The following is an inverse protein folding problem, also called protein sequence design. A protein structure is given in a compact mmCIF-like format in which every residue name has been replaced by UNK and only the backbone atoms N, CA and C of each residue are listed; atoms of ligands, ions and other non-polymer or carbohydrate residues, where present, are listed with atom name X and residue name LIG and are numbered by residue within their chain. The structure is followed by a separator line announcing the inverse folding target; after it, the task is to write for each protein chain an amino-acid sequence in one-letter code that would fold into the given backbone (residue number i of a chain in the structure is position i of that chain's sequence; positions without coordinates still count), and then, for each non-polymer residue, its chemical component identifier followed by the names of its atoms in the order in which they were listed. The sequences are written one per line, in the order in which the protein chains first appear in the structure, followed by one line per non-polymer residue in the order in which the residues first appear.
data_IF_167183949629
#
_entry.id   IF_167183949629
#
_cell.length_a   1.000
_cell.length_b   1.000
_cell.length_c   1.000
_cell.angle_alpha   90.00
_cell.angle_beta   90.00
_cell.angle_gamma   90.00
#
_symmetry.space_group_name_H-M   'P 1'
#
loop_
_entity.id
_entity.type
_entity.pdbx_description
1 polymer ?
#
# COMPACT_ATOMS: atom_id res chain seq x y z
N UNK A 1 51.54 9.45 -33.64
CA UNK A 1 50.53 10.46 -33.28
C UNK A 1 49.19 10.10 -33.62
N UNK A 2 48.75 9.48 -33.22
CA UNK A 2 46.99 9.44 -33.30
C UNK A 2 45.97 10.49 -31.94
N UNK A 3 45.63 11.09 -31.40
CA UNK A 3 45.18 12.29 -31.22
C UNK A 3 43.88 11.38 -30.13
N UNK A 4 44.53 11.45 -29.18
CA UNK A 4 43.51 10.77 -28.02
C UNK A 4 42.56 12.29 -27.76
N UNK A 5 41.16 12.24 -28.91
CA UNK A 5 40.29 13.05 -28.58
C UNK A 5 40.06 13.05 -26.87
N UNK A 6 40.39 13.63 -25.74
CA UNK A 6 39.96 13.48 -24.21
C UNK A 6 38.29 14.29 -24.54
N UNK A 7 37.05 13.22 -25.06
CA UNK A 7 36.29 14.09 -24.28
C UNK A 7 36.54 14.36 -22.85
N UNK A 8 36.79 16.02 -23.11
CA UNK A 8 36.50 16.98 -21.51
C UNK A 8 35.13 16.02 -21.07
N UNK A 9 35.17 15.83 -19.86
CA UNK A 9 34.07 16.34 -18.89
C UNK A 9 33.55 17.88 -19.21
N UNK A 10 32.40 17.94 -19.83
CA UNK A 10 32.21 19.52 -19.64
C UNK A 10 31.25 19.47 -18.11
N UNK A 11 31.74 20.67 -17.38
CA UNK A 11 30.67 20.71 -16.20
C UNK A 11 29.37 20.76 -16.90
N UNK A 12 28.37 19.74 -16.46
CA UNK A 12 26.98 19.69 -16.48
C UNK A 12 26.81 21.20 -15.92
N UNK A 13 26.22 21.75 -16.64
CA UNK A 13 25.35 22.99 -15.82
C UNK A 13 23.95 22.68 -15.86
N UNK A 14 23.54 21.95 -14.78
CA UNK A 14 22.19 22.11 -14.29
C UNK A 14 21.82 23.05 -14.82
N UNK A 15 20.12 23.29 -15.73
CA UNK A 15 19.84 23.94 -16.40
C UNK A 15 18.16 24.20 -16.72
N UNK A 16 17.66 25.17 -16.08
CA UNK A 16 16.17 25.35 -16.31
C UNK A 16 15.65 26.03 -17.44
N UNK A 17 14.40 25.48 -18.28
CA UNK A 17 14.42 26.21 -19.81
C UNK A 17 14.06 27.46 -20.20
N UNK A 18 13.05 27.76 -18.53
CA UNK A 18 12.42 28.73 -18.31
C UNK A 18 12.34 29.85 -17.18
N UNK A 19 12.09 30.85 -17.41
CA UNK A 19 12.25 31.63 -16.31
C UNK A 19 11.24 31.44 -15.33
N UNK A 20 9.52 31.44 -16.06
CA UNK A 20 8.18 30.65 -14.99
C UNK A 20 8.74 29.63 -14.72
N UNK A 21 9.38 28.58 -14.92
CA UNK A 21 10.15 27.48 -14.40
C UNK A 21 11.28 27.66 -12.95
N UNK A 22 11.85 28.45 -13.12
CA UNK A 22 12.97 28.75 -11.83
C UNK A 22 11.72 29.65 -10.92
N UNK A 23 11.03 30.22 -11.47
CA UNK A 23 10.24 31.31 -10.68
C UNK A 23 9.28 30.24 -9.45
N UNK A 24 8.30 28.75 -10.41
CA UNK A 24 7.71 27.86 -9.45
C UNK A 24 8.67 27.03 -9.07
N UNK A 25 10.01 26.56 -9.03
CA UNK A 25 11.17 25.90 -7.78
C UNK A 25 11.04 26.76 -6.71
N UNK A 26 11.33 28.09 -7.69
CA UNK A 26 11.85 29.04 -6.30
C UNK A 26 10.89 28.82 -5.14
N UNK A 27 9.38 29.13 -5.83
CA UNK A 27 8.12 29.45 -4.91
C UNK A 27 7.99 28.12 -4.09
N UNK A 28 8.56 26.95 -4.64
CA UNK A 28 8.39 25.77 -4.06
C UNK A 28 9.18 25.73 -2.54
N UNK A 29 10.70 25.79 -3.12
CA UNK A 29 11.84 25.61 -1.97
C UNK A 29 11.39 26.72 -1.18
N UNK A 30 11.36 27.70 -1.41
CA UNK A 30 10.71 28.99 -0.30
C UNK A 30 9.73 28.49 0.83
N UNK A 31 8.87 27.40 0.73
CA UNK A 31 8.02 26.99 1.75
C UNK A 31 8.37 25.95 2.40
N UNK A 32 9.57 25.68 1.58
CA UNK A 32 10.34 24.94 3.23
C UNK A 32 11.75 25.48 3.61
N UNK A 33 11.76 27.06 3.80
CA UNK A 33 13.14 27.72 4.08
C UNK A 33 14.31 27.26 2.96
N UNK A 34 13.91 26.45 2.09
CA UNK A 34 15.28 26.42 1.08
C UNK A 34 15.43 27.35 0.56
N UNK A 35 17.00 26.99 -0.12
CA UNK A 35 17.38 27.66 -1.61
C UNK A 35 16.79 26.83 -2.82
N UNK A 36 16.94 27.85 -3.66
CA UNK A 36 16.65 27.16 -5.48
C UNK A 36 17.71 25.93 -5.99
N UNK A 37 19.19 26.37 -5.34
CA UNK A 37 20.04 25.08 -5.29
C UNK A 37 20.01 23.95 -5.00
N UNK A 38 19.30 24.09 -3.68
CA UNK A 38 18.14 23.09 -3.23
C UNK A 38 17.46 21.93 -3.55
N UNK A 39 17.03 22.18 -4.28
CA UNK A 39 16.10 21.41 -5.67
C UNK A 39 16.49 20.40 -6.20
N UNK A 40 18.14 20.30 -6.87
CA UNK A 40 18.65 19.24 -7.44
C UNK A 40 19.16 18.60 -6.62
N UNK A 41 19.17 18.95 -5.17
CA UNK A 41 19.51 17.57 -4.05
C UNK A 41 18.31 16.73 -3.83
N UNK A 42 16.82 17.41 -3.89
CA UNK A 42 15.52 16.90 -3.97
C UNK A 42 15.19 15.83 -5.15
N UNK A 43 15.81 16.05 -6.20
CA UNK A 43 15.57 15.40 -7.37
C UNK A 43 16.37 14.01 -7.42
N UNK A 44 17.38 14.52 -6.61
CA UNK A 44 18.91 13.44 -6.82
C UNK A 44 18.09 12.38 -5.83
N UNK A 45 17.28 12.84 -4.33
CA UNK A 45 16.86 12.10 -3.34
C UNK A 45 15.57 11.76 -3.78
N UNK A 46 14.94 12.17 -4.60
CA UNK A 46 13.82 11.24 -5.02
C UNK A 46 14.07 10.42 -6.33
N UNK A 47 15.50 10.15 -6.49
CA UNK A 47 15.78 9.18 -7.44
C UNK A 47 16.01 9.18 -8.96
N UNK A 48 16.08 11.05 -9.22
CA UNK A 48 16.48 11.61 -10.53
C UNK A 48 17.45 11.22 -10.41
N UNK A 49 18.30 10.66 -10.86
CA UNK A 49 19.87 10.38 -10.63
C UNK A 49 20.23 11.56 -11.97
N UNK A 50 21.23 12.57 -11.46
CA UNK A 50 22.05 13.46 -12.43
C UNK A 50 21.19 14.03 -13.36
N UNK A 51 20.01 14.54 -12.41
CA UNK A 51 19.08 15.60 -13.62
C UNK A 51 20.08 16.84 -14.14
N UNK A 52 19.99 16.67 -15.45
CA UNK A 52 20.95 17.80 -16.30
C UNK A 52 19.85 18.98 -16.66
N UNK A 53 18.69 19.02 -16.89
CA UNK A 53 18.16 19.57 -17.13
C UNK A 53 16.29 19.72 -17.08
N UNK A 54 15.93 20.76 -16.84
CA UNK A 54 14.26 20.84 -16.36
C UNK A 54 13.68 21.79 -16.99
N UNK A 55 12.54 21.34 -18.08
CA UNK A 55 11.70 22.02 -19.18
C UNK A 55 10.54 21.06 -19.27
N UNK A 56 9.35 22.10 -20.68
CA UNK A 56 8.23 21.76 -20.77
C UNK A 56 7.15 21.84 -19.25
N UNK A 57 7.48 22.96 -18.97
CA UNK A 57 6.37 23.30 -17.59
C UNK A 57 4.67 23.68 -18.06
N UNK A 58 4.08 22.55 -17.36
CA UNK A 58 2.53 22.85 -17.55
C UNK A 58 2.30 23.59 -16.23
N UNK A 59 2.05 24.74 -16.12
CA UNK A 59 1.30 25.76 -15.25
C UNK A 59 0.26 25.12 -14.15
N UNK A 60 -0.82 24.57 -15.15
CA UNK A 60 -2.04 23.93 -14.66
C UNK A 60 -1.89 23.25 -13.95
N UNK A 61 -0.76 22.34 -13.77
CA UNK A 61 -0.47 21.06 -12.98
C UNK A 61 0.87 21.22 -12.07
N UNK A 62 1.60 22.67 -12.16
CA UNK A 62 2.47 22.68 -11.65
C UNK A 62 4.23 21.52 -11.77
N UNK A 63 3.50 21.65 -12.90
CA UNK A 63 4.65 20.12 -13.76
C UNK A 63 5.23 20.26 -14.89
N UNK A 64 6.83 19.43 -14.82
CA UNK A 64 7.62 19.59 -15.78
C UNK A 64 8.26 18.42 -16.20
N UNK A 65 9.04 18.29 -16.99
CA UNK A 65 10.11 17.09 -17.10
C UNK A 65 11.21 17.60 -16.57
N UNK A 66 12.14 16.46 -15.80
CA UNK A 66 13.61 16.16 -16.07
C UNK A 66 14.49 15.17 -16.90
N UNK A 67 15.24 15.80 -17.61
CA UNK A 67 16.02 14.71 -18.48
C UNK A 67 17.32 14.50 -17.49
N UNK A 68 17.84 13.47 -17.56
CA UNK A 68 18.83 12.86 -16.86
C UNK A 68 19.97 12.71 -17.60
N UNK A 69 21.11 13.02 -17.01
CA UNK A 69 22.60 12.21 -17.86
C UNK A 69 22.34 10.93 -18.85
N UNK A 70 21.58 10.24 -18.25
CA UNK A 70 21.08 8.59 -19.27
C UNK A 70 20.18 9.08 -20.13
N UNK A 71 20.01 9.95 -20.44
CA UNK A 71 18.35 10.27 -21.21
C UNK A 71 17.28 9.86 -21.23
N UNK A 72 16.99 9.85 -19.78
CA UNK A 72 15.79 9.51 -19.12
C UNK A 72 14.80 10.57 -19.03
N UNK A 73 13.34 10.64 -19.50
CA UNK A 73 12.73 11.72 -19.30
C UNK A 73 11.60 11.03 -18.18
N UNK A 74 11.61 11.67 -16.87
CA UNK A 74 10.86 11.75 -15.95
C UNK A 74 10.10 13.04 -15.56
N UNK A 75 8.44 12.58 -15.50
CA UNK A 75 7.51 13.74 -15.19
C UNK A 75 7.87 14.00 -13.58
N UNK A 76 7.68 15.53 -13.49
CA UNK A 76 8.33 16.12 -11.98
C UNK A 76 6.76 16.89 -11.90
N UNK A 77 5.96 16.68 -10.67
CA UNK A 77 5.07 17.60 -10.10
C UNK A 77 5.41 18.23 -9.03
N UNK A 78 5.22 18.96 -9.05
CA UNK A 78 5.11 19.59 -7.20
C UNK A 78 4.32 19.75 -6.71
N UNK A 79 3.72 19.39 -5.05
CA UNK A 79 3.44 19.70 -4.65
C UNK A 79 3.39 20.55 -3.37
N UNK A 80 2.45 21.55 -3.06
CA UNK A 80 3.32 22.53 -1.96
C UNK A 80 2.51 22.23 -1.22
N UNK A 81 2.18 21.65 -0.59
CA UNK A 81 1.22 21.33 0.91
C UNK A 81 0.68 22.69 0.95
N UNK A 82 -1.34 21.94 1.02
CA UNK A 82 -2.66 23.24 0.99
C UNK A 82 -2.96 22.53 2.13
N UNK A 83 -2.48 22.11 3.40
CA UNK A 83 -3.09 22.06 4.93
C UNK A 83 -2.19 21.41 5.84
N UNK A 84 -2.60 21.56 7.11
CA UNK A 84 -1.35 20.97 8.37
C UNK A 84 -1.35 19.38 8.25
N UNK A 85 -1.89 18.66 7.03
CA UNK A 85 -2.05 17.17 6.88
C UNK A 85 -1.13 17.14 5.81
N UNK A 86 -0.77 17.82 4.82
CA UNK A 86 0.14 17.85 2.93
C UNK A 86 1.21 18.56 3.69
N UNK A 87 2.38 17.47 3.80
CA UNK A 87 3.91 17.86 3.49
C UNK A 87 3.94 18.40 2.28
N UNK A 88 4.52 19.41 1.65
CA UNK A 88 5.43 19.75 0.87
C UNK A 88 6.03 18.76 0.62
N UNK A 89 6.16 18.73 -1.22
CA UNK A 89 6.73 17.32 -1.92
C UNK A 89 6.63 17.37 -3.31
N UNK A 90 7.64 15.86 -3.82
CA UNK A 90 7.31 15.93 -4.91
C UNK A 90 6.88 14.51 -5.88
N UNK A 91 6.22 14.57 -6.36
CA UNK A 91 5.48 13.27 -7.51
C UNK A 91 5.92 13.24 -8.78
N UNK A 92 6.83 11.94 -8.95
CA UNK A 92 7.17 11.38 -9.77
C UNK A 92 6.28 10.48 -10.61
N UNK A 93 6.24 11.07 -12.15
CA UNK A 93 5.40 9.97 -12.92
C UNK A 93 6.30 9.62 -14.01
N UNK A 94 5.82 8.32 -14.20
CA UNK A 94 6.04 7.72 -15.74
C UNK A 94 5.12 7.04 -16.37
N UNK A 95 5.16 6.09 -17.50
CA UNK A 95 3.94 5.14 -17.99
C UNK A 95 3.46 4.51 -16.90
N UNK A 96 4.02 4.17 -16.27
CA UNK A 96 3.22 2.86 -16.00
C UNK A 96 3.61 2.53 -13.95
N UNK A 97 3.93 3.90 -13.37
CA UNK A 97 4.33 3.98 -12.34
C UNK A 97 4.17 5.49 -11.63
N UNK A 98 4.05 5.98 -10.52
CA UNK A 98 3.43 6.90 -9.97
C UNK A 98 4.28 7.02 -8.27
N UNK A 99 5.25 8.30 -8.40
CA UNK A 99 5.54 8.08 -6.88
C UNK A 99 5.29 9.06 -6.08
N UNK A 100 5.23 9.83 -5.31
CA UNK A 100 5.05 10.59 -4.46
C UNK A 100 6.12 10.20 -3.39
N UNK A 101 7.03 11.62 -3.19
CA UNK A 101 7.62 11.59 -2.03
C UNK A 101 7.33 13.07 -1.20
N UNK A 102 7.56 13.11 0.58
CA UNK A 102 7.15 13.92 0.78
C UNK A 102 8.34 14.46 1.78
N UNK A 103 8.49 16.12 2.06
CA UNK A 103 9.31 15.82 3.45
C UNK A 103 8.97 15.46 4.91
N UNK A 104 10.12 14.84 5.44
CA UNK A 104 10.25 14.31 6.45
C UNK A 104 9.52 15.76 7.69
N UNK A 105 8.56 15.46 8.66
CA UNK A 105 8.07 16.26 9.60
C UNK A 105 9.00 16.28 10.40
N UNK A 106 10.27 15.78 11.07
CA UNK A 106 11.28 15.79 11.97
C UNK A 106 12.31 16.54 11.57
N UNK A 107 12.35 17.76 10.77
CA UNK A 107 13.34 18.53 9.89
C UNK A 107 13.62 19.94 10.89
N UNK A 108 14.52 19.80 11.76
CA UNK A 108 15.28 20.91 12.02
C UNK A 108 15.28 22.60 10.51
N UNK A 109 14.99 23.58 11.50
CA UNK A 109 14.83 24.44 10.21
C UNK A 109 16.72 24.67 9.75
N UNK A 110 16.35 24.50 8.38
CA UNK A 110 17.67 24.65 7.46
C UNK A 110 18.68 23.40 7.71
N UNK A 111 18.17 22.47 8.03
CA UNK A 111 19.22 21.28 7.67
C UNK A 111 18.80 20.69 6.36
N UNK A 112 19.86 19.93 5.58
CA UNK A 112 19.88 19.48 4.37
C UNK A 112 18.24 18.68 4.29
N UNK A 113 17.36 18.80 3.12
CA UNK A 113 16.57 17.88 3.07
C UNK A 113 16.23 16.84 2.76
N UNK A 114 15.43 15.91 3.87
CA UNK A 114 15.07 14.37 3.74
C UNK A 114 13.30 14.09 3.60
N UNK A 115 13.76 13.29 2.29
CA UNK A 115 12.26 13.02 1.81
C UNK A 115 12.04 11.79 2.23
N UNK A 116 11.17 11.16 2.49
CA UNK A 116 9.91 9.95 2.10
C UNK A 116 9.10 9.56 1.33
N UNK A 117 9.13 8.30 1.11
CA UNK A 117 8.25 7.69 -0.38
C UNK A 117 7.09 7.36 0.51
N UNK A 118 6.02 8.70 0.20
CA UNK A 118 4.83 9.08 0.77
C UNK A 118 3.87 7.56 -0.08
N UNK A 119 3.90 7.55 -1.23
CA UNK A 119 2.96 6.87 -1.97
C UNK A 119 3.54 6.18 -3.17
N UNK A 120 3.39 5.04 -3.73
CA UNK A 120 3.94 4.40 -5.01
C UNK A 120 2.77 3.83 -5.84
N UNK A 121 2.05 3.62 -6.77
CA UNK A 121 1.36 3.80 -7.51
C UNK A 121 2.48 2.90 -9.14
N UNK A 122 1.43 1.43 -9.20
CA UNK A 122 2.09 0.55 -10.34
C UNK A 122 0.86 0.23 -11.28
N UNK A 123 1.29 0.33 -12.12
CA UNK A 123 0.12 -0.10 -12.89
C UNK A 123 0.68 -1.24 -13.92
N UNK A 124 0.21 -2.87 -13.92
CA UNK A 124 1.07 -3.48 -14.82
C UNK A 124 0.01 -4.77 -15.40
N UNK A 125 -0.11 -5.18 -16.71
CA UNK A 125 -1.06 -6.30 -16.99
C UNK A 125 -2.28 -5.92 -16.87
N UNK A 126 -2.83 -4.63 -17.09
CA UNK A 126 -4.13 -4.76 -16.29
C UNK A 126 -4.41 -4.15 -15.05
N UNK A 127 -3.53 -4.45 -14.01
CA UNK A 127 -3.63 -4.53 -12.57
C UNK A 127 -3.08 -3.48 -11.67
N UNK A 128 -3.85 -3.01 -11.10
CA UNK A 128 -3.54 -1.45 -10.39
C UNK A 128 -2.27 -1.78 -8.37
N UNK A 129 -1.42 -2.02 -8.48
CA UNK A 129 -0.91 -1.57 -6.97
C UNK A 129 -1.03 -0.30 -6.39
N UNK A 130 -1.47 -0.03 -5.49
CA UNK A 130 -1.54 1.26 -4.71
C UNK A 130 -0.76 1.21 -3.52
N UNK A 131 0.41 1.60 -2.94
CA UNK A 131 1.22 1.61 -2.29
C UNK A 131 0.94 2.49 -1.17
N UNK A 132 0.68 3.08 -0.30
CA UNK A 132 0.23 4.09 1.14
C UNK A 132 1.59 3.73 1.93
N UNK A 133 2.66 4.76 2.38
CA UNK A 133 3.99 4.74 3.81
C UNK A 133 3.71 5.90 4.69
N UNK A 134 3.49 5.01 5.72
CA UNK A 134 3.75 6.12 6.95
C UNK A 134 4.75 5.79 8.04
N UNK A 135 5.44 6.67 9.09
CA UNK A 135 5.78 5.82 10.18
C UNK A 135 5.41 4.75 10.88
N UNK A 136 3.87 4.97 11.11
CA UNK A 136 2.92 3.65 11.66
C UNK A 136 2.96 2.78 11.42
N UNK A 137 2.53 2.34 9.65
CA UNK A 137 2.07 1.48 9.15
C UNK A 137 2.01 1.77 7.36
N UNK A 138 1.87 0.68 6.71
CA UNK A 138 1.85 0.42 5.41
C UNK A 138 0.23 0.12 4.83
N UNK A 139 0.17 0.91 4.07
CA UNK A 139 -1.31 0.18 2.77
C UNK A 139 -1.11 -0.69 1.89
N UNK A 140 -1.32 -1.59 1.16
CA UNK A 140 -0.95 -1.93 -0.30
C UNK A 140 -2.58 -2.43 -0.57
N UNK A 141 -2.80 -1.68 -1.71
CA UNK A 141 -4.34 -2.63 -2.63
C UNK A 141 -3.49 -2.68 -4.20
N UNK A 142 -4.25 -4.01 -4.03
CA UNK A 142 -3.88 -4.72 -5.46
C UNK A 142 -5.62 -4.45 -5.92
N UNK A 143 -5.52 -3.74 -7.15
CA UNK A 143 -7.09 -3.94 -7.89
C UNK A 143 -6.32 -4.92 -9.30
N UNK A 144 -7.60 -5.55 -8.87
CA UNK A 144 -6.99 -6.93 -9.92
C UNK A 144 -7.67 -6.77 -11.43
N UNK A 145 -8.67 -6.21 -10.98
CA UNK A 145 -10.01 -5.67 -11.99
C UNK A 145 -11.02 -4.82 -11.48
N UNK A 146 -11.86 -4.16 -12.03
CA UNK A 146 -13.00 -3.30 -11.48
C UNK A 146 -13.58 -3.88 -10.18
N UNK A 147 -13.37 -4.98 -9.71
CA UNK A 147 -14.40 -5.75 -8.67
C UNK A 147 -13.49 -6.46 -8.02
N UNK A 148 -12.63 -6.65 -8.03
CA UNK A 148 -11.83 -7.30 -7.37
C UNK A 148 -10.32 -6.69 -6.84
N UNK A 149 -10.18 -7.17 -5.58
CA UNK A 149 -9.23 -5.96 -4.62
C UNK A 149 -8.90 -7.02 -3.49
N UNK A 150 -7.35 -7.10 -3.73
CA UNK A 150 -6.64 -7.49 -2.23
C UNK A 150 -5.97 -6.16 -1.50
N UNK A 151 -6.11 -6.25 -0.41
CA UNK A 151 -6.00 -5.67 0.58
C UNK A 151 -5.16 -6.17 1.84
N UNK A 152 -3.65 -5.21 1.87
CA UNK A 152 -2.73 -5.54 2.95
C UNK A 152 -2.05 -4.35 3.61
N UNK A 153 -2.71 -4.50 5.03
CA UNK A 153 -2.75 -3.93 6.12
C UNK A 153 -1.28 -4.08 7.19
N UNK A 154 -0.48 -3.03 7.43
CA UNK A 154 0.87 -3.98 8.48
C UNK A 154 1.14 -2.43 9.24
N UNK A 155 1.05 -2.82 10.37
CA UNK A 155 1.67 -1.42 11.49
C UNK A 155 2.68 -1.83 11.63
N UNK A 156 3.85 -0.60 11.66
CA UNK A 156 5.35 -0.39 11.97
C UNK A 156 5.39 -1.07 13.51
N UNK A 157 6.43 -2.23 13.92
CA UNK A 157 6.69 -2.45 15.10
C UNK A 157 6.77 -1.17 16.20
N UNK A 158 6.73 -1.11 17.35
CA UNK A 158 6.93 0.12 18.45
C UNK A 158 8.57 -0.04 18.89
N UNK A 159 9.04 -1.45 18.43
CA UNK A 159 10.80 -1.61 19.15
C UNK A 159 11.52 -1.94 17.85
N UNK A 160 11.42 -1.09 16.91
CA UNK A 160 12.35 -0.81 15.77
C UNK A 160 13.18 -0.09 15.86
N UNK A 161 14.48 -0.95 16.25
CA UNK A 161 15.42 0.06 16.88
C UNK A 161 16.06 0.91 16.39
N UNK A 162 15.70 1.28 14.66
CA UNK A 162 16.16 1.95 13.60
C UNK A 162 14.88 2.97 12.93
N UNK A 163 14.71 3.90 13.36
CA UNK A 163 13.75 5.11 12.95
C UNK A 163 13.59 5.42 11.23
N UNK A 164 14.88 5.24 10.95
CA UNK A 164 15.67 5.68 9.39
C UNK A 164 15.46 4.31 8.62
N UNK A 165 14.93 3.48 9.29
CA UNK A 165 14.38 1.76 8.63
C UNK A 165 13.32 1.04 8.46
N UNK A 166 12.00 1.80 8.55
CA UNK A 166 10.85 0.96 8.63
C UNK A 166 11.13 -0.12 8.26
N UNK A 167 10.26 -1.11 8.85
CA UNK A 167 10.22 -2.36 9.25
C UNK A 167 9.37 -2.70 7.82
N UNK A 168 8.08 -2.45 8.01
CA UNK A 168 7.32 -2.03 6.84
C UNK A 168 7.54 -1.97 5.27
N UNK A 169 9.27 -1.30 5.14
CA UNK A 169 9.41 -1.22 4.25
C UNK A 169 10.47 -2.35 3.62
N UNK A 170 10.51 -3.30 4.44
CA UNK A 170 11.11 -4.20 3.73
C UNK A 170 10.77 -5.31 2.77
N UNK A 171 11.94 -5.61 1.78
CA UNK A 171 11.67 -6.39 1.03
C UNK A 171 10.18 -5.45 -0.26
N UNK A 172 10.21 -4.64 0.40
CA UNK A 172 8.92 -4.08 -0.49
C UNK A 172 9.02 -4.02 -1.96
N UNK A 173 9.70 -3.83 -3.13
CA UNK A 173 10.20 -4.20 -4.20
C UNK A 173 9.52 -5.66 -4.59
N UNK A 174 10.11 -6.82 -3.59
CA UNK A 174 9.79 -8.25 -4.30
C UNK A 174 8.36 -8.41 -3.56
N UNK A 175 7.85 -8.07 -2.91
CA UNK A 175 6.21 -7.77 -2.03
C UNK A 175 5.28 -7.17 -3.52
N UNK A 176 6.23 -6.01 -4.03
CA UNK A 176 5.05 -5.72 -5.17
C UNK A 176 5.51 -6.63 -6.38
N UNK A 177 6.33 -7.22 -6.77
CA UNK A 177 6.59 -8.22 -7.68
C UNK A 177 5.92 -9.27 -7.83
N UNK A 178 5.66 -9.77 -6.55
CA UNK A 178 4.96 -10.80 -6.13
C UNK A 178 3.35 -10.77 -6.69
N UNK A 179 2.83 -9.68 -6.01
CA UNK A 179 1.61 -9.08 -5.86
C UNK A 179 0.83 -8.68 -7.26
N UNK A 180 1.66 -8.38 -7.88
CA UNK A 180 1.25 -7.74 -9.15
C UNK A 180 1.67 -8.66 -10.54
N UNK A 181 2.31 -10.03 -9.79
CA UNK A 181 2.23 -11.44 -10.69
C UNK A 181 1.35 -12.45 -10.05
N UNK A 182 0.24 -12.31 -9.23
CA UNK A 182 -0.80 -13.14 -9.10
C UNK A 182 -2.07 -13.33 -10.28
N UNK A 183 -2.29 -14.47 -10.02
CA UNK A 183 -3.91 -14.71 -11.18
C UNK A 183 -4.67 -14.47 -10.21
N UNK A 184 -5.75 -14.76 -10.53
CA UNK A 184 -7.29 -14.63 -10.35
C UNK A 184 -7.85 -16.18 -9.77
N UNK A 185 -6.74 -16.86 -9.89
CA UNK A 185 -6.91 -17.89 -8.85
C UNK A 185 -6.31 -18.09 -7.35
N UNK A 186 -5.42 -17.08 -6.68
CA UNK A 186 -4.90 -17.47 -5.61
C UNK A 186 -5.78 -17.62 -4.41
N UNK A 187 -4.93 -18.42 -3.42
CA UNK A 187 -5.52 -18.77 -2.19
C UNK A 187 -5.15 -17.85 -1.39
N UNK A 188 -5.77 -16.83 -0.47
CA UNK A 188 -5.43 -15.80 0.41
C UNK A 188 -4.40 -16.58 1.61
N UNK A 189 -5.01 -17.75 1.68
CA UNK A 189 -3.87 -17.87 2.95
C UNK A 189 -2.22 -18.40 2.49
N UNK A 190 -2.00 -18.64 1.07
CA UNK A 190 -0.94 -18.92 0.44
C UNK A 190 -0.33 -17.34 0.37
N UNK A 191 -0.91 -16.06 -0.34
CA UNK A 191 -0.44 -14.88 -0.28
C UNK A 191 -0.13 -14.27 1.03
N UNK A 192 -0.91 -14.56 2.45
CA UNK A 192 -0.84 -13.92 3.30
C UNK A 192 0.84 -14.34 4.03
N UNK A 193 0.67 -15.91 3.88
CA UNK A 193 2.47 -16.73 4.23
C UNK A 193 2.92 -16.00 3.45
N UNK A 194 3.23 -15.88 2.35
CA UNK A 194 4.24 -15.59 1.31
C UNK A 194 4.54 -13.98 1.66
N UNK A 195 3.48 -12.98 2.05
CA UNK A 195 4.10 -12.19 2.30
C UNK A 195 4.69 -11.56 3.60
N UNK A 196 4.02 -12.47 4.31
CA UNK A 196 4.25 -12.52 5.90
C UNK A 196 6.09 -12.86 5.81
N UNK A 197 6.02 -14.05 4.81
CA UNK A 197 7.93 -14.65 4.64
C UNK A 197 8.44 -13.36 4.18
N UNK A 198 7.95 -12.17 3.52
CA UNK A 198 9.11 -11.61 2.73
C UNK A 198 8.97 -10.36 3.56
N UNK A 199 8.09 -9.91 4.82
CA UNK A 199 8.45 -8.99 5.94
C UNK A 199 9.81 -9.89 6.41
N UNK A 200 9.57 -10.85 7.14
CA UNK A 200 11.10 -11.09 7.95
C UNK A 200 11.08 -11.05 9.23
N UNK A 201 9.56 -10.71 9.85
CA UNK A 201 9.24 -10.15 10.84
C UNK A 201 9.93 -11.27 11.70
N UNK A 202 10.87 -10.93 12.88
CA UNK A 202 11.24 -11.71 14.01
C UNK A 202 10.05 -11.46 15.35
N UNK A 203 10.16 -12.61 16.32
CA UNK A 203 9.52 -12.58 16.95
C UNK A 203 9.11 -11.61 17.82
N UNK A 204 10.09 -11.06 18.41
CA UNK A 204 9.61 -9.24 19.19
C UNK A 204 8.72 -8.75 18.15
N UNK A 205 9.34 -8.10 16.81
CA UNK A 205 9.00 -7.13 15.89
C UNK A 205 7.02 -7.77 15.50
N UNK A 206 7.21 -9.05 15.70
CA UNK A 206 5.55 -9.79 15.49
C UNK A 206 4.62 -9.54 16.96
N UNK A 207 5.62 -9.89 18.01
CA UNK A 207 4.71 -9.11 19.12
C UNK A 207 4.18 -7.80 19.65
N UNK A 208 4.74 -7.10 18.78
CA UNK A 208 4.86 -5.23 18.93
C UNK A 208 3.89 -4.82 17.55
N UNK A 209 3.91 -5.90 16.65
CA UNK A 209 3.17 -5.25 16.11
C UNK A 209 1.39 -5.82 16.41
N UNK A 210 0.53 -4.21 16.42
CA UNK A 210 -0.12 -3.91 16.52
C UNK A 210 -1.32 -4.27 15.20
N UNK A 211 -1.32 -4.60 14.07
CA UNK A 211 -2.11 -5.40 12.91
C UNK A 211 -1.10 -6.09 11.96
N UNK A 212 -1.46 -6.71 11.21
CA UNK A 212 -1.08 -7.60 9.68
C UNK A 212 -2.02 -7.99 9.50
N UNK A 213 -3.11 -7.55 8.72
CA UNK A 213 -3.88 -7.71 7.99
C UNK A 213 -4.05 -8.29 6.34
N UNK A 214 -4.69 -8.96 6.12
CA UNK A 214 -4.73 -9.04 4.02
C UNK A 214 -6.42 -9.26 4.19
N UNK A 215 -6.91 -8.91 3.77
CA UNK A 215 -8.24 -8.99 3.01
C UNK A 215 -8.51 -9.54 1.37
N UNK A 216 -9.50 -9.80 1.01
CA UNK A 216 -9.96 -9.94 -0.24
C UNK A 216 -10.76 -9.27 -0.44
N UNK A 217 -11.33 -8.81 -0.84
CA UNK A 217 -13.00 -8.11 -1.24
C UNK A 217 -13.10 -8.08 -2.89
N UNK A 218 -14.81 -8.04 -3.24
CA UNK A 218 -15.24 -7.91 -3.99
C UNK A 218 -16.21 -6.74 -4.18
N UNK A 219 -16.42 -6.47 -5.11
CA UNK A 219 -18.00 -4.97 -5.61
C UNK A 219 -16.81 -3.82 -5.75
N UNK A 220 -18.17 -3.04 -5.51
CA UNK A 220 -17.12 -1.16 -5.92
C UNK A 220 -17.94 -0.60 -5.46
N UNK A 221 -17.10 0.41 -4.36
CA UNK A 221 -17.32 1.72 -4.43
C UNK A 221 -17.81 1.17 -2.69
N UNK A 222 -19.30 1.75 -1.97
CA UNK A 222 -19.73 1.16 -1.10
C UNK A 222 -20.63 0.18 -1.43
N UNK A 223 -20.43 -0.86 -2.00
CA UNK A 223 -20.87 -2.13 -2.12
C UNK A 223 -19.80 -3.02 -1.68
N UNK A 224 -18.60 -2.87 -1.75
CA UNK A 224 -17.94 -3.35 -1.50
C UNK A 224 -17.83 -4.42 -0.34
N UNK A 225 -17.47 -5.97 -0.20
CA UNK A 225 -17.28 -6.67 1.13
C UNK A 225 -16.19 -7.41 0.76
N UNK A 226 -15.90 -8.00 1.66
CA UNK A 226 -14.80 -8.44 2.62
C UNK A 226 -15.20 -10.24 2.20
N UNK A 227 -14.52 -10.52 1.38
CA UNK A 227 -15.26 -12.07 1.25
C UNK A 227 -14.09 -12.64 2.45
N UNK A 228 -12.70 -12.36 2.07
CA UNK A 228 -11.46 -12.73 3.26
C UNK A 228 -10.80 -12.24 3.75
N UNK A 229 -10.09 -13.21 4.98
CA UNK A 229 -9.45 -12.26 5.99
C UNK A 229 -8.93 -13.15 6.84
N UNK A 230 -7.28 -12.59 7.08
CA UNK A 230 -6.60 -12.71 7.98
C UNK A 230 -5.75 -12.03 8.71
N UNK A 231 -5.93 -11.72 9.97
CA UNK A 231 -5.62 -10.68 10.67
C UNK A 231 -4.62 -11.53 11.99
N UNK A 232 -3.46 -10.99 11.92
CA UNK A 232 -2.66 -10.85 13.07
C UNK A 232 -2.37 -10.04 14.27
N UNK A 233 -2.67 -9.76 14.93
CA UNK A 233 -2.13 -8.79 15.85
C UNK A 233 -1.28 -8.98 17.66
N UNK A 234 -0.10 -8.36 17.57
CA UNK A 234 1.03 -9.11 18.94
C UNK A 234 0.85 -10.39 18.45
N UNK A 235 1.36 -11.33 17.19
CA UNK A 235 2.06 -12.47 17.14
C UNK A 235 1.17 -13.56 16.91
N UNK A 236 -0.52 -12.85 17.48
CA UNK A 236 -1.39 -13.87 17.95
C UNK A 236 -2.67 -13.62 16.09
N UNK A 237 -2.91 -14.79 15.84
CA UNK A 237 -4.24 -15.20 14.94
C UNK A 237 -5.16 -14.28 15.61
N UNK A 238 -5.63 -13.40 15.17
CA UNK A 238 -7.25 -12.80 15.91
C UNK A 238 -8.76 -12.72 15.22
N UNK A 239 -8.47 -12.83 13.77
CA UNK A 239 -9.55 -12.79 12.53
C UNK A 239 -9.35 -13.95 11.76
N UNK A 240 -10.13 -14.92 11.22
CA UNK A 240 -9.68 -15.83 9.96
C UNK A 240 -11.66 -16.04 9.30
N UNK A 241 -11.53 -15.02 7.98
CA UNK A 241 -12.68 -14.86 7.61
C UNK A 241 -12.35 -15.90 5.73
N UNK A 242 -13.08 -16.65 5.69
CA UNK A 242 -13.28 -17.59 4.69
C UNK A 242 -14.39 -17.48 3.54
N UNK A 243 -14.30 -17.16 2.26
CA UNK A 243 -16.13 -17.16 1.31
C UNK A 243 -15.36 -18.00 0.33
N UNK A 244 -15.88 -19.52 0.70
CA UNK A 244 -16.30 -20.72 -0.34
C UNK A 244 -17.90 -20.62 -0.91
N UNK A 245 -17.67 -21.24 -2.09
CA UNK A 245 -19.04 -21.74 -2.45
C UNK A 245 -20.75 -21.11 -2.45
N UNK A 246 -20.69 -19.39 -1.98
CA UNK A 246 -21.62 -18.16 -2.04
C UNK A 246 -21.38 -18.29 -0.54
N UNK A 247 -20.65 -18.42 0.44
CA UNK A 247 -20.87 -19.09 1.70
C UNK A 247 -19.39 -18.26 2.88
N UNK A 248 -19.82 -17.34 3.40
CA UNK A 248 -18.47 -16.41 4.08
C UNK A 248 -18.89 -17.37 5.65
N UNK A 249 -18.03 -17.38 6.56
CA UNK A 249 -17.09 -17.77 7.51
C UNK A 249 -16.32 -16.62 7.77
N UNK A 250 -16.78 -15.95 9.17
CA UNK A 250 -15.58 -14.91 9.84
C UNK A 250 -15.71 -15.59 11.33
N UNK A 251 -14.77 -16.03 11.64
CA UNK A 251 -14.23 -16.66 13.00
C UNK A 251 -13.23 -15.71 13.47
N UNK A 252 -13.49 -15.41 15.02
CA UNK A 252 -12.84 -14.76 15.81
C UNK A 252 -12.24 -15.84 17.29
N UNK A 253 -10.66 -15.04 17.13
CA UNK A 253 -9.89 -15.71 18.59
C UNK A 253 -10.82 -15.76 19.89
N UNK A 254 -11.80 -15.03 20.34
CA UNK A 254 -12.37 -14.79 21.36
C UNK A 254 -14.00 -15.93 21.19
N UNK A 255 -14.12 -16.53 20.29
CA UNK A 255 -14.85 -17.60 20.08
C UNK A 255 -16.00 -17.15 19.49
N UNK A 256 -16.47 -15.98 18.99
CA UNK A 256 -17.09 -15.14 18.06
C UNK A 256 -17.36 -15.48 16.84
N UNK A 257 -18.22 -15.81 16.20
CA UNK A 257 -18.10 -16.24 14.71
C UNK A 257 -19.61 -15.68 14.15
N UNK A 258 -19.52 -15.45 12.60
CA UNK A 258 -20.60 -15.32 11.87
C UNK A 258 -20.54 -16.27 10.42
N UNK A 259 -21.80 -16.56 10.24
CA UNK A 259 -21.73 -16.96 8.96
C UNK A 259 -23.34 -16.35 8.35
N UNK A 260 -22.55 -16.34 7.03
CA UNK A 260 -23.58 -15.69 5.73
C UNK A 260 -23.55 -16.31 4.53
N UNK A 261 -24.30 -17.07 3.96
CA UNK A 261 -24.84 -17.16 2.96
C UNK A 261 -26.58 -15.92 2.08
N UNK A 262 -26.62 -16.75 0.89
CA UNK A 262 -27.47 -15.97 0.61
C UNK A 262 -29.06 -15.97 1.26
N UNK A 263 -29.29 -17.12 1.72
CA UNK A 263 -30.39 -17.61 2.59
C UNK A 263 -30.27 -17.84 4.10
N UNK A 264 -29.14 -17.78 4.45
CA UNK A 264 -29.15 -18.07 6.01
C UNK A 264 -27.73 -16.42 6.14
N UNK A 265 -28.32 -16.23 7.43
CA UNK A 265 -27.14 -15.48 8.35
C UNK A 265 -27.50 -15.85 9.26
N UNK A 266 -26.33 -16.71 10.36
CA UNK A 266 -26.29 -16.84 11.90
C UNK A 266 -24.77 -15.77 12.01
N UNK A 267 -25.16 -15.02 13.53
CA UNK A 267 -24.46 -14.55 14.60
C UNK A 267 -24.24 -14.78 16.12
N UNK A 268 -23.30 -15.36 15.85
CA UNK A 268 -22.57 -15.88 17.15
C UNK A 268 -22.13 -15.29 18.43
N UNK A 269 -22.07 -14.96 19.59
CA UNK A 269 -21.14 -14.54 20.66
C UNK A 269 -21.33 -15.45 21.82
N UNK A 270 -20.55 -15.76 22.72
CA UNK A 270 -21.10 -15.97 24.05
C UNK A 270 -21.94 -15.10 24.66
N UNK A 271 -23.09 -14.37 24.60
CA UNK A 271 -24.46 -13.76 24.89
C UNK A 271 -25.06 -13.93 24.19
N UNK A 272 -25.19 -13.82 22.96
CA UNK A 272 -26.23 -14.08 21.66
C UNK A 272 -25.95 -14.87 20.74
N UNK A 273 -27.14 -15.80 19.99
CA UNK A 273 -27.02 -16.99 19.02
C UNK A 273 -28.54 -16.24 18.10
N UNK A 274 -27.56 -15.78 17.36
CA UNK A 274 -29.20 -15.32 16.14
C UNK A 274 -28.90 -15.96 15.00
N UNK A 275 -30.19 -16.42 14.22
CA UNK A 275 -30.34 -16.55 13.11
C UNK A 275 -31.67 -16.16 11.87
N UNK A 276 -30.86 -15.59 11.06
CA UNK A 276 -31.78 -14.53 10.28
C UNK A 276 -31.86 -16.11 8.34
N UNK A 277 -33.27 -15.71 8.22
CA UNK A 277 -33.58 -16.78 7.31
C UNK A 277 -34.20 -15.63 6.17
N UNK A 278 -33.97 -15.73 4.98
CA UNK A 278 -33.69 -14.77 3.38
C UNK A 278 -34.37 -15.72 2.43
N UNK A 279 -35.62 -15.27 1.98
CA UNK A 279 -35.77 -16.18 0.63
C UNK A 279 -36.99 -16.36 0.17
N UNK A 280 -37.33 -17.16 -0.74
CA UNK A 280 -38.97 -17.99 -1.09
C UNK A 280 -39.38 -18.79 -0.02
N UNK A 281 -40.50 -18.26 0.66
CA UNK A 281 -41.45 -18.55 1.37
C UNK A 281 -41.50 -20.59 1.45
N UNK A 282 -41.74 -21.22 0.02
CA UNK A 282 -41.25 -22.48 0.66
C UNK A 282 -40.14 -22.85 0.17
N UNK A 283 -38.76 -22.76 0.09
CA UNK A 283 -37.10 -23.18 0.25
C UNK A 283 -37.21 -22.63 2.26
N UNK A 284 -37.53 -21.59 2.84
CA UNK A 284 -37.33 -21.38 4.05
C UNK A 284 -38.52 -21.94 5.10
N UNK A 285 -39.44 -23.19 4.52
CA UNK A 285 -40.25 -23.80 4.89
C UNK A 285 -40.04 -24.99 5.36
N UNK A 286 -39.10 -25.59 4.24
CA UNK A 286 -38.16 -26.77 3.76
C UNK A 286 -37.11 -26.91 4.50
N UNK A 287 -36.48 -25.64 5.08
CA UNK A 287 -35.01 -25.86 5.58
C UNK A 287 -34.77 -26.06 6.41
N UNK A 288 -33.63 -27.47 6.98
CA UNK A 288 -33.67 -27.62 8.11
C UNK A 288 -32.41 -26.66 8.79
N UNK A 289 -33.09 -25.93 9.75
CA UNK A 289 -31.57 -25.22 10.22
C UNK A 289 -31.04 -26.28 11.08
N UNK A 290 -31.31 -27.07 12.02
CA UNK A 290 -30.34 -28.20 12.52
C UNK A 290 -29.55 -28.16 12.03
N UNK A 291 -29.89 -28.94 10.52
CA UNK A 291 -28.70 -29.60 9.95
C UNK A 291 -27.85 -28.95 9.17
N UNK A 292 -28.34 -27.02 9.05
CA UNK A 292 -27.31 -25.95 8.76
C UNK A 292 -26.23 -25.60 9.87
N UNK A 293 -26.94 -25.49 11.12
CA UNK A 293 -25.83 -25.30 12.41
C UNK A 293 -25.17 -26.46 12.11
N UNK A 294 -25.28 -27.68 12.30
CA UNK A 294 -24.20 -28.50 12.45
C UNK A 294 -23.18 -28.46 11.68
N UNK A 295 -23.14 -28.31 10.82
CA UNK A 295 -22.24 -28.35 9.55
C UNK A 295 -21.55 -26.95 9.91
N UNK A 296 -22.37 -25.85 10.06
CA UNK A 296 -21.52 -24.59 9.80
C UNK A 296 -21.13 -25.00 11.35
N UNK A 297 -21.48 -24.54 12.73
CA UNK A 297 -20.39 -25.53 13.91
C UNK A 297 -19.29 -26.61 13.59
N UNK A 298 -19.55 -27.37 12.24
CA UNK A 298 -18.03 -28.28 12.85
C UNK A 298 -16.70 -27.52 11.83
N UNK A 299 -17.35 -26.59 10.46
CA UNK A 299 -16.61 -26.15 9.74
C UNK A 299 -15.56 -24.68 10.96
N UNK A 300 -16.23 -23.67 11.06
CA UNK A 300 -16.19 -23.04 13.05
C UNK A 300 -15.02 -23.96 13.39
N UNK A 301 -15.43 -24.87 14.29
CA UNK A 301 -14.31 -25.66 14.53
C UNK A 301 -13.36 -26.14 14.25
N UNK A 302 -13.32 -26.57 13.29
CA UNK A 302 -12.41 -26.55 12.13
C UNK A 302 -10.95 -25.36 11.89
N UNK A 303 -11.66 -24.33 11.25
CA UNK A 303 -11.16 -22.47 11.50
C UNK A 303 -10.54 -22.23 12.76
N UNK A 304 -11.51 -22.93 14.01
CA UNK A 304 -11.10 -22.65 15.29
C UNK A 304 -9.60 -23.54 15.43
N UNK A 305 -9.18 -24.59 15.01
CA UNK A 305 -8.11 -25.05 15.39
C UNK A 305 -6.52 -24.32 14.96
N UNK A 306 -6.95 -23.85 13.82
CA UNK A 306 -5.71 -22.09 13.07
C UNK A 306 -5.67 -21.77 14.16
N UNK A 307 -6.29 -20.98 15.42
CA UNK A 307 -5.72 -20.06 16.10
C UNK A 307 -5.26 -20.85 17.50
N UNK A 308 -4.89 -22.69 17.33
CA UNK A 308 -4.39 -23.24 18.35
C UNK A 308 -3.09 -23.78 18.11
N UNK A 309 -2.51 -23.19 16.90
CA UNK A 309 -1.10 -23.34 16.77
C UNK A 309 -0.11 -22.79 16.81
#
# INVERSE_FOLDING_TARGET
MREKEIFSRSKETKVCDTPELVCLITEWTQKGNWKFEDFWTFLELVGINNPIRLYGLDESKCSFKALTEFNEEITVVLVFGTSRESAIGILLKDENQEKQFVTNSNIEDGTVPSVILRRKNIVKDGMMLRNFYCEYFCNRILEIDSEHKLKIYVCEPEEADDKDNLVVLRNSSQIEEYLLGLDNSFAIEEVFNTVLKFFELSEKEMRTCDGLKISYCEGVGMNEQMCSCIRIENGELKEYATFQNGEKFDVFRNGNWKFNSDTVKIDYSKENYEVSLSGEKHNVENMKVSDILERVEKEVHEIMRKFNK
#
